data_IF_761690883279
#
_entry.id   IF_761690883279
#
_cell.length_a   1.000
_cell.length_b   1.000
_cell.length_c   1.000
_cell.angle_alpha   90.00
_cell.angle_beta   90.00
_cell.angle_gamma   90.00
#
_symmetry.space_group_name_H-M   'P 1'
#
loop_
_entity.id
_entity.type
_entity.pdbx_description
1 polymer ?
#
# COMPACT_ATOMS: atom_id res chain seq x y z
N UNK A 1 -44.42 -25.65 -9.22
CA UNK A 1 -43.09 -24.68 -9.93
C UNK A 1 -43.18 -23.67 -10.25
N UNK A 2 -42.02 -22.79 -9.24
CA UNK A 2 -41.89 -21.34 -9.49
C UNK A 2 -40.78 -21.31 -10.78
N UNK A 3 -40.63 -20.86 -11.79
CA UNK A 3 -39.67 -20.34 -12.37
C UNK A 3 -38.98 -19.56 -11.92
N UNK A 4 -37.83 -20.29 -10.98
CA UNK A 4 -36.76 -19.15 -10.96
C UNK A 4 -35.80 -18.56 -11.76
N UNK A 5 -35.82 -16.95 -12.06
CA UNK A 5 -35.38 -16.36 -12.72
C UNK A 5 -34.09 -16.43 -13.00
N UNK A 6 -32.83 -16.63 -13.82
CA UNK A 6 -31.60 -16.60 -13.33
C UNK A 6 -31.47 -14.89 -12.99
N UNK A 7 -30.63 -14.94 -11.92
CA UNK A 7 -30.19 -13.50 -11.28
C UNK A 7 -28.54 -12.82 -12.11
N UNK A 8 -28.91 -12.02 -12.85
CA UNK A 8 -27.57 -11.71 -13.32
C UNK A 8 -26.83 -10.94 -12.67
N UNK A 9 -25.45 -11.23 -12.62
CA UNK A 9 -24.40 -10.42 -11.37
C UNK A 9 -23.29 -10.90 -11.70
N UNK A 10 -22.26 -9.29 -11.37
CA UNK A 10 -21.02 -9.27 -12.10
C UNK A 10 -20.69 -10.17 -10.73
N UNK A 11 -18.94 -10.65 -11.56
CA UNK A 11 -18.24 -11.88 -10.61
C UNK A 11 -16.94 -11.20 -11.15
N UNK A 12 -15.72 -11.39 -10.01
CA UNK A 12 -14.28 -11.43 -10.50
C UNK A 12 -14.09 -12.76 -10.93
N UNK A 13 -13.01 -13.04 -11.51
CA UNK A 13 -12.34 -14.44 -11.94
C UNK A 13 -10.71 -14.45 -12.08
N UNK A 14 -10.40 -15.19 -11.60
CA UNK A 14 -8.80 -14.57 -11.53
C UNK A 14 -8.21 -15.78 -12.23
N UNK A 15 -7.83 -15.19 -13.31
CA UNK A 15 -7.33 -15.60 -14.73
C UNK A 15 -5.35 -15.08 -14.91
N UNK A 16 -5.25 -16.34 -15.33
CA UNK A 16 -3.93 -16.45 -15.87
C UNK A 16 -3.33 -15.82 -16.87
N UNK A 17 -2.84 -14.49 -17.63
CA UNK A 17 -2.31 -14.47 -18.36
C UNK A 17 -1.00 -14.96 -19.05
N UNK A 18 -0.33 -15.10 -20.45
CA UNK A 18 0.83 -15.76 -21.00
C UNK A 18 1.87 -15.09 -20.32
N UNK A 19 1.53 -13.47 -20.84
CA UNK A 19 2.48 -12.18 -21.20
C UNK A 19 2.61 -11.57 -19.42
N UNK A 20 1.13 -11.19 -18.36
CA UNK A 20 0.71 -10.51 -17.70
C UNK A 20 1.15 -11.13 -16.44
N UNK A 21 0.56 -12.38 -16.14
CA UNK A 21 0.54 -13.36 -15.35
C UNK A 21 -0.91 -13.43 -14.67
N UNK A 22 -1.01 -13.01 -13.54
CA UNK A 22 -1.94 -13.38 -12.61
C UNK A 22 -3.08 -11.88 -13.00
N UNK A 23 -4.60 -12.17 -13.10
CA UNK A 23 -5.30 -10.56 -13.27
C UNK A 23 -6.50 -11.15 -12.68
N UNK A 24 -6.93 -10.13 -12.40
CA UNK A 24 -8.99 -10.31 -11.55
C UNK A 24 -9.99 -9.48 -12.90
N UNK A 25 -10.17 -10.30 -13.83
CA UNK A 25 -11.22 -9.98 -14.76
C UNK A 25 -12.89 -10.63 -14.57
N UNK A 26 -13.59 -8.86 -14.37
CA UNK A 26 -14.37 -8.82 -14.50
C UNK A 26 -15.49 -9.98 -15.23
N UNK A 27 -16.26 -10.58 -14.59
CA UNK A 27 -17.55 -11.11 -15.79
C UNK A 27 -18.88 -10.59 -15.36
N UNK A 28 -19.71 -10.75 -16.48
CA UNK A 28 -21.54 -10.96 -16.11
C UNK A 28 -21.56 -12.52 -16.03
N UNK A 29 -22.62 -12.41 -15.46
CA UNK A 29 -22.76 -14.20 -14.98
C UNK A 29 -24.41 -14.24 -14.60
N UNK A 30 -24.77 -15.65 -14.93
CA UNK A 30 -25.85 -15.70 -14.21
C UNK A 30 -26.03 -17.01 -13.34
N UNK A 31 -26.30 -16.50 -12.52
CA UNK A 31 -26.81 -17.37 -11.14
C UNK A 31 -28.22 -18.61 -11.34
N UNK A 32 -27.69 -19.79 -11.68
CA UNK A 32 -28.67 -20.54 -11.16
C UNK A 32 -29.15 -21.12 -10.17
N UNK A 33 -30.79 -21.78 -10.24
CA UNK A 33 -31.40 -22.15 -8.86
C UNK A 33 -30.18 -23.41 -7.97
N UNK A 34 -29.70 -24.55 -8.57
CA UNK A 34 -29.01 -24.97 -7.82
C UNK A 34 -27.69 -24.43 -7.29
N UNK A 35 -27.12 -23.35 -7.55
CA UNK A 35 -26.09 -22.17 -6.81
C UNK A 35 -24.79 -21.89 -7.51
N UNK A 36 -25.18 -22.56 -8.64
CA UNK A 36 -23.78 -22.72 -10.02
C UNK A 36 -24.01 -21.32 -10.75
N UNK A 37 -23.06 -20.63 -11.05
CA UNK A 37 -22.10 -19.35 -11.95
C UNK A 37 -22.36 -19.83 -13.09
N UNK A 38 -23.24 -19.42 -14.30
CA UNK A 38 -22.48 -19.70 -15.40
C UNK A 38 -21.94 -18.03 -16.00
N UNK A 39 -20.49 -18.00 -16.42
CA UNK A 39 -20.25 -16.93 -16.98
C UNK A 39 -20.18 -16.93 -18.16
N UNK A 40 -21.10 -15.27 -18.66
CA UNK A 40 -21.57 -15.10 -19.87
C UNK A 40 -20.63 -14.36 -20.52
N UNK A 41 -20.07 -12.90 -20.49
CA UNK A 41 -19.20 -12.81 -21.12
C UNK A 41 -18.25 -11.66 -20.18
N UNK A 42 -17.01 -11.39 -20.90
CA UNK A 42 -16.35 -10.01 -20.01
C UNK A 42 -16.63 -8.78 -19.87
N UNK A 43 -17.09 -8.61 -18.47
CA UNK A 43 -17.62 -7.24 -18.58
C UNK A 43 -16.92 -5.94 -19.08
N UNK A 44 -16.17 -6.43 -19.71
CA UNK A 44 -15.07 -4.87 -20.57
C UNK A 44 -16.01 -4.60 -21.77
N UNK A 45 -16.96 -5.42 -22.40
CA UNK A 45 -18.09 -5.29 -23.29
C UNK A 45 -19.53 -5.30 -23.46
N UNK A 46 -19.59 -4.67 -21.76
CA UNK A 46 -21.11 -4.34 -21.30
C UNK A 46 -21.58 -3.18 -22.13
N UNK A 47 -23.01 -3.49 -22.64
CA UNK A 47 -23.93 -2.38 -23.12
C UNK A 47 -23.82 -1.21 -22.41
N UNK A 48 -23.59 -0.03 -22.74
CA UNK A 48 -24.28 1.15 -22.06
C UNK A 48 -25.68 1.00 -21.47
N UNK A 49 -26.65 0.11 -21.21
CA UNK A 49 -27.87 -0.21 -21.08
C UNK A 49 -27.37 -1.25 -19.66
N UNK A 50 -26.36 -2.14 -19.98
CA UNK A 50 -26.20 -2.96 -19.26
C UNK A 50 -25.15 -2.42 -17.69
N UNK A 51 -24.42 -1.70 -17.84
CA UNK A 51 -23.50 -0.93 -17.71
C UNK A 51 -24.56 0.13 -16.17
N UNK A 52 -25.34 0.87 -16.93
CA UNK A 52 -26.65 1.79 -16.20
C UNK A 52 -27.49 0.38 -15.04
N UNK A 53 -27.39 -0.53 -15.45
CA UNK A 53 -28.28 -1.20 -14.68
C UNK A 53 -27.58 -2.40 -12.91
N UNK A 54 -25.99 -1.76 -13.42
CA UNK A 54 -24.71 -1.97 -12.69
C UNK A 54 -24.45 -1.01 -11.48
N UNK A 55 -24.42 -1.79 -10.07
CA UNK A 55 -23.89 -0.80 -8.96
C UNK A 55 -22.47 0.01 -9.35
N UNK A 56 -22.39 0.96 -8.52
CA UNK A 56 -21.25 1.98 -8.60
C UNK A 56 -20.03 1.02 -8.30
N UNK A 57 -20.29 0.03 -6.91
CA UNK A 57 -19.13 -0.93 -7.15
C UNK A 57 -18.81 -1.93 -8.44
N UNK A 58 -19.75 -1.85 -8.86
CA UNK A 58 -19.37 -3.22 -10.22
C UNK A 58 -18.95 -2.29 -11.25
N UNK A 59 -19.59 -1.27 -11.57
CA UNK A 59 -18.67 0.24 -12.50
C UNK A 59 -17.37 -0.22 -11.83
N UNK A 60 -17.21 0.09 -10.85
CA UNK A 60 -15.60 0.72 -10.54
C UNK A 60 -14.98 -0.21 -10.70
N UNK A 61 -15.21 -1.78 -10.48
CA UNK A 61 -14.40 -2.79 -10.88
C UNK A 61 -13.81 -3.21 -11.95
N UNK A 62 -15.29 -2.72 -13.20
CA UNK A 62 -14.71 -2.72 -14.79
C UNK A 62 -14.07 -1.69 -15.03
N UNK A 63 -14.19 -0.70 -14.09
CA UNK A 63 -13.18 0.45 -14.44
C UNK A 63 -11.87 0.29 -14.13
N UNK A 64 -11.63 -0.44 -12.90
CA UNK A 64 -10.06 -0.70 -12.39
C UNK A 64 -9.28 -2.04 -13.57
N UNK A 65 -10.60 -2.99 -13.65
CA UNK A 65 -10.11 -3.78 -14.54
C UNK A 65 -9.58 -3.55 -16.11
N UNK A 66 -10.24 -2.46 -16.84
CA UNK A 66 -9.95 -1.88 -18.39
C UNK A 66 -8.53 -1.16 -17.98
N UNK A 67 -7.76 -1.09 -17.02
CA UNK A 67 -6.40 -0.27 -16.91
C UNK A 67 -5.52 -1.50 -17.24
N UNK A 68 -6.27 -3.00 -16.96
CA UNK A 68 -4.61 -4.08 -17.39
C UNK A 68 -5.33 -4.68 -18.35
N UNK A 69 -6.41 -4.24 -19.34
CA UNK A 69 -6.48 -4.88 -20.61
C UNK A 69 -5.58 -4.66 -21.47
N UNK A 70 -5.52 -5.64 -22.73
CA UNK A 70 -3.88 -6.08 -23.02
C UNK A 70 -4.28 -4.48 -24.49
N UNK A 71 -5.33 -4.22 -24.87
CA UNK A 71 -5.49 -3.23 -25.41
C UNK A 71 -5.07 -1.63 -24.95
N UNK A 72 -5.25 -1.34 -23.38
CA UNK A 72 -4.72 -0.27 -22.86
C UNK A 72 -3.69 -0.29 -22.65
N UNK A 73 -3.15 -1.65 -22.23
CA UNK A 73 -1.45 -1.63 -22.25
C UNK A 73 -0.85 -1.62 -23.10
N UNK A 74 -1.08 -1.64 -24.13
CA UNK A 74 -0.54 -1.51 -25.63
C UNK A 74 -0.44 -0.06 -25.70
N UNK A 75 -1.35 0.38 -25.74
CA UNK A 75 -1.74 2.44 -25.94
C UNK A 75 -0.80 3.20 -25.28
N UNK A 76 -0.30 2.63 -23.60
CA UNK A 76 0.27 3.21 -22.74
C UNK A 76 1.93 2.43 -22.97
N UNK A 77 2.20 1.40 -23.13
CA UNK A 77 3.38 1.27 -23.18
C UNK A 77 3.96 0.32 -24.40
N UNK A 78 3.54 1.26 -25.69
CA UNK A 78 4.03 0.68 -27.18
C UNK A 78 3.37 1.54 -28.05
N UNK A 79 4.05 1.48 -29.42
CA UNK A 79 3.21 2.32 -30.33
C UNK A 79 3.02 1.15 -31.32
N UNK A 80 3.25 0.03 -31.08
CA UNK A 80 2.50 -1.56 -31.81
C UNK A 80 1.33 -0.81 -32.45
N UNK A 81 0.76 -1.77 -33.61
CA UNK A 81 -0.65 -1.23 -34.22
C UNK A 81 -1.64 -2.02 -34.05
N UNK A 82 -1.18 -3.23 -33.88
CA UNK A 82 -1.73 -4.81 -33.11
C UNK A 82 -1.59 -5.32 -31.71
N UNK A 83 -2.52 -5.73 -30.80
CA UNK A 83 -2.54 -5.99 -29.54
C UNK A 83 -0.96 -7.90 -29.95
N UNK A 84 -1.64 -8.51 -30.80
CA UNK A 84 -1.04 -9.79 -31.01
C UNK A 84 0.86 -9.11 -31.33
N UNK A 85 1.42 -8.10 -32.09
CA UNK A 85 2.48 -7.88 -32.09
C UNK A 85 3.41 -7.18 -30.96
N UNK A 86 1.91 -6.63 -30.21
CA UNK A 86 2.67 -6.17 -28.81
C UNK A 86 2.89 -6.97 -27.83
N UNK A 87 2.24 -8.34 -27.31
CA UNK A 87 2.26 -9.18 -26.75
C UNK A 87 3.32 -9.93 -27.36
N UNK A 88 3.67 -10.40 -28.59
CA UNK A 88 4.55 -11.08 -29.08
C UNK A 88 6.07 -10.49 -28.65
N UNK A 89 6.07 -9.31 -29.10
CA UNK A 89 7.28 -8.17 -28.69
C UNK A 89 7.65 -8.65 -26.75
N UNK A 90 6.58 -8.63 -25.93
CA UNK A 90 6.87 -8.25 -24.81
C UNK A 90 6.74 -9.40 -24.13
N UNK A 91 6.56 -11.31 -24.84
CA UNK A 91 7.11 -12.21 -24.41
C UNK A 91 8.31 -12.71 -25.15
N UNK A 92 9.14 -11.92 -25.99
CA UNK A 92 10.95 -11.62 -25.99
C UNK A 92 11.73 -10.83 -24.77
N UNK A 93 10.56 -9.89 -24.41
CA UNK A 93 10.76 -9.03 -22.82
C UNK A 93 10.85 -8.86 -22.04
N UNK A 94 10.54 -10.22 -20.99
CA UNK A 94 9.92 -10.53 -19.91
C UNK A 94 10.83 -9.51 -18.96
N UNK A 95 11.87 -9.43 -18.59
CA UNK A 95 12.48 -8.10 -17.80
C UNK A 95 11.91 -6.51 -18.04
N UNK A 96 10.99 -6.58 -19.05
CA UNK A 96 10.69 -4.77 -19.25
C UNK A 96 9.63 -5.19 -18.86
N UNK A 97 8.49 -6.40 -19.24
CA UNK A 97 7.16 -6.25 -18.43
C UNK A 97 6.91 -6.73 -17.09
N UNK A 98 8.49 -6.93 -16.48
CA UNK A 98 8.71 -7.18 -15.03
C UNK A 98 8.70 -5.79 -14.22
N UNK A 99 9.64 -4.81 -14.94
CA UNK A 99 9.99 -3.82 -14.41
C UNK A 99 9.06 -2.00 -14.67
N UNK A 100 8.18 -2.26 -16.01
CA UNK A 100 8.10 -1.31 -16.28
C UNK A 100 6.33 -1.33 -16.53
N UNK A 101 5.53 -2.55 -16.41
CA UNK A 101 4.13 -3.01 -16.88
C UNK A 101 3.61 -3.75 -15.10
N UNK A 102 4.29 -4.59 -14.93
CA UNK A 102 4.04 -5.50 -13.77
C UNK A 102 3.42 -4.44 -12.53
N UNK A 103 4.54 -3.43 -12.30
CA UNK A 103 4.17 -2.54 -11.42
C UNK A 103 2.59 -1.95 -11.06
N UNK A 104 2.84 -1.19 -12.53
CA UNK A 104 1.01 -0.50 -12.72
C UNK A 104 0.14 -1.18 -12.72
N UNK A 105 0.08 -3.01 -13.21
CA UNK A 105 -0.90 -3.92 -12.95
C UNK A 105 -0.77 -4.11 -11.52
N UNK A 106 -0.49 -4.27 -10.81
CA UNK A 106 -0.10 -4.89 -9.45
C UNK A 106 -0.66 -3.55 -8.78
N UNK A 107 -0.44 -2.11 -9.16
CA UNK A 107 -1.00 -0.84 -8.66
C UNK A 107 -2.77 -1.42 -8.86
N UNK A 108 -3.43 -1.70 -9.90
CA UNK A 108 -4.61 -1.82 -10.21
C UNK A 108 -5.23 -2.97 -9.40
N UNK A 109 -4.39 -4.10 -9.40
CA UNK A 109 -4.99 -4.97 -8.85
C UNK A 109 -4.88 -4.72 -7.67
N UNK A 110 -4.11 -4.00 -6.68
CA UNK A 110 -4.80 -3.59 -5.14
C UNK A 110 -5.92 -2.60 -5.34
N UNK A 111 -5.59 -1.57 -6.01
CA UNK A 111 -7.34 -1.38 -6.33
C UNK A 111 -8.37 -2.11 -6.16
N UNK A 112 -8.62 -3.17 -7.41
CA UNK A 112 -9.43 -4.36 -7.10
C UNK A 112 -9.70 -5.14 -6.71
N UNK A 113 -8.64 -5.63 -5.81
CA UNK A 113 -8.76 -6.21 -4.21
C UNK A 113 -9.36 -5.52 -2.95
N UNK A 114 -9.05 -4.07 -2.76
CA UNK A 114 -9.70 -3.34 -1.77
C UNK A 114 -11.23 -3.13 -2.45
N UNK A 115 -11.37 -3.23 -3.08
CA UNK A 115 -12.93 -2.74 -3.70
C UNK A 115 -13.54 -4.15 -3.43
N UNK A 116 -12.98 -5.32 -4.01
CA UNK A 116 -13.42 -6.82 -3.50
C UNK A 116 -13.81 -7.05 -1.43
N UNK A 117 -12.48 -6.63 -1.21
CA UNK A 117 -12.68 -6.62 0.27
C UNK A 117 -14.01 -6.19 1.03
N UNK A 118 -14.14 -4.65 0.63
CA UNK A 118 -14.90 -4.16 1.02
C UNK A 118 -16.19 -4.11 0.53
N UNK A 119 -16.94 -5.03 -0.24
CA UNK A 119 -17.93 -5.35 -0.82
C UNK A 119 -18.46 -6.56 -0.95
N UNK A 120 -19.60 -7.04 -1.48
CA UNK A 120 -19.72 -9.02 -1.53
C UNK A 120 -19.65 -8.59 -2.95
N UNK A 121 -18.76 -8.47 -3.89
CA UNK A 121 -18.52 -8.82 -5.25
C UNK A 121 -17.67 -10.15 -4.90
N UNK A 122 -18.31 -11.47 -5.75
CA UNK A 122 -17.77 -12.79 -5.15
C UNK A 122 -16.19 -13.12 -6.54
N UNK A 123 -15.27 -13.33 -5.88
CA UNK A 123 -14.22 -13.68 -6.66
C UNK A 123 -13.97 -15.58 -6.78
N UNK A 124 -14.05 -15.53 -7.41
CA UNK A 124 -13.34 -17.14 -7.82
C UNK A 124 -12.45 -17.14 -8.62
N UNK A 125 -11.58 -18.76 -8.78
CA UNK A 125 -11.01 -19.25 -9.34
C UNK A 125 -11.74 -19.81 -10.68
N UNK A 126 -10.81 -19.55 -11.74
CA UNK A 126 -11.55 -20.40 -13.01
C UNK A 126 -10.42 -21.57 -13.44
N UNK A 127 -11.65 -22.83 -13.71
CA UNK A 127 -10.94 -23.71 -14.43
C UNK A 127 -10.85 -23.53 -15.91
N UNK A 128 -9.91 -23.60 -16.28
CA UNK A 128 -9.66 -23.94 -17.69
C UNK A 128 -10.53 -24.36 -18.31
N UNK A 129 -11.17 -23.72 -19.98
CA UNK A 129 -12.18 -23.91 -20.94
C UNK A 129 -13.67 -24.45 -20.12
N UNK A 130 -14.09 -24.47 -18.79
CA UNK A 130 -15.81 -24.01 -18.39
C UNK A 130 -15.89 -22.88 -17.90
N UNK A 131 -17.14 -22.83 -18.15
CA UNK A 131 -17.66 -21.16 -18.00
C UNK A 131 -18.72 -21.51 -16.47
N UNK A 132 -18.71 -22.77 -16.49
CA UNK A 132 -19.44 -22.80 -14.90
C UNK A 132 -18.41 -23.40 -14.18
N UNK A 133 -18.94 -22.31 -12.97
CA UNK A 133 -17.89 -22.01 -11.36
C UNK A 133 -19.26 -22.34 -10.59
N UNK A 134 -18.38 -23.35 -9.46
CA UNK A 134 -18.96 -24.06 -8.48
C UNK A 134 -18.66 -23.48 -7.24
N UNK A 135 -19.84 -23.62 -5.94
CA UNK A 135 -19.54 -22.97 -4.93
C UNK A 135 -18.11 -23.41 -4.04
N UNK A 136 -17.29 -23.81 -4.33
CA UNK A 136 -16.40 -24.98 -3.82
C UNK A 136 -14.95 -23.92 -4.51
N UNK A 137 -15.45 -23.29 -5.98
CA UNK A 137 -14.48 -22.54 -6.56
C UNK A 137 -14.40 -21.08 -6.11
N UNK A 138 -15.27 -20.28 -4.74
CA UNK A 138 -15.33 -18.92 -4.53
C UNK A 138 -13.95 -19.01 -3.92
N UNK A 139 -13.42 -17.90 -3.81
CA UNK A 139 -12.14 -17.89 -2.64
C UNK A 139 -12.79 -16.81 -1.80
N UNK A 140 -12.38 -17.27 -0.41
CA UNK A 140 -12.75 -17.11 1.22
C UNK A 140 -11.96 -15.95 1.01
N UNK A 141 -12.30 -14.17 1.03
CA UNK A 141 -11.50 -13.42 1.30
C UNK A 141 -11.80 -12.97 2.83
N UNK A 142 -10.19 -12.56 3.19
CA UNK A 142 -10.11 -12.11 4.55
C UNK A 142 -10.18 -10.41 4.91
N UNK A 143 -11.16 -10.41 5.61
CA UNK A 143 -11.71 -9.33 5.82
C UNK A 143 -10.89 -7.89 6.48
N UNK A 144 -9.68 -8.62 6.94
CA UNK A 144 -8.73 -7.90 8.17
C UNK A 144 -7.28 -8.40 7.63
N UNK A 145 -6.57 -7.42 8.16
CA UNK A 145 -4.58 -7.94 8.02
C UNK A 145 -4.11 -8.89 8.46
N UNK A 146 -3.29 -9.54 7.85
CA UNK A 146 -2.04 -10.64 8.85
C UNK A 146 -1.57 -9.92 9.43
N UNK A 147 -1.33 -9.82 10.98
CA UNK A 147 -0.42 -9.42 11.91
C UNK A 147 0.62 -10.07 11.42
N UNK A 148 1.89 -9.42 11.35
CA UNK A 148 2.94 -9.97 11.24
C UNK A 148 4.19 -9.58 12.20
N UNK A 149 4.70 -10.77 13.16
CA UNK A 149 5.91 -10.81 13.95
C UNK A 149 7.19 -11.63 13.62
N UNK A 150 8.31 -10.89 13.45
CA UNK A 150 9.21 -11.78 13.07
C UNK A 150 9.93 -11.75 14.39
N UNK A 151 11.01 -12.75 15.04
CA UNK A 151 11.87 -13.37 15.80
C UNK A 151 13.47 -13.46 15.05
N UNK A 152 14.19 -12.41 15.57
CA UNK A 152 15.64 -12.36 15.16
C UNK A 152 16.24 -13.22 16.29
N UNK A 153 17.60 -14.03 15.93
CA UNK A 153 18.86 -14.68 16.84
C UNK A 153 19.82 -14.54 16.19
N UNK A 154 20.68 -13.66 16.61
CA UNK A 154 22.34 -13.43 16.57
C UNK A 154 22.96 -13.84 17.47
N UNK A 155 23.60 -15.45 17.12
CA UNK A 155 24.82 -15.37 17.88
C UNK A 155 26.17 -15.53 17.43
N UNK A 156 27.34 -16.14 17.91
CA UNK A 156 28.53 -16.09 17.13
C UNK A 156 28.79 -16.67 15.92
N UNK A 157 28.00 -17.97 15.73
CA UNK A 157 27.58 -18.64 14.45
C UNK A 157 26.89 -18.35 13.49
N UNK A 158 25.75 -17.89 13.85
CA UNK A 158 24.46 -18.40 13.14
C UNK A 158 23.57 -16.54 13.12
N UNK A 159 22.85 -16.09 12.38
CA UNK A 159 21.76 -15.77 12.27
C UNK A 159 20.63 -16.27 11.89
N UNK A 160 19.44 -16.20 12.19
CA UNK A 160 18.67 -17.01 12.32
C UNK A 160 16.98 -16.09 12.29
N UNK A 161 15.97 -16.25 11.17
CA UNK A 161 15.05 -15.60 11.72
C UNK A 161 13.57 -16.42 11.64
N UNK A 162 12.75 -16.23 12.26
CA UNK A 162 10.97 -16.88 11.66
C UNK A 162 10.52 -15.55 11.57
N UNK A 163 9.63 -16.49 10.58
CA UNK A 163 7.89 -15.28 10.67
C UNK A 163 6.84 -15.98 11.48
N UNK A 164 6.00 -15.13 12.17
CA UNK A 164 4.87 -15.38 12.75
C UNK A 164 3.64 -14.92 12.06
N UNK A 165 2.83 -15.37 11.56
CA UNK A 165 1.41 -15.36 10.85
C UNK A 165 0.44 -14.87 11.66
N UNK A 166 -0.61 -13.73 12.39
CA UNK A 166 -1.05 -13.91 13.09
C UNK A 166 -2.32 -13.27 12.55
N UNK A 167 -3.74 -13.83 12.53
CA UNK A 167 -5.48 -13.91 11.78
C UNK A 167 -5.69 -13.75 13.07
N UNK A 168 -6.91 -12.61 13.42
CA UNK A 168 -8.01 -12.95 14.30
C UNK A 168 -7.60 -13.49 15.62
N UNK A 169 -6.06 -13.05 16.41
CA UNK A 169 -5.89 -13.74 17.31
C UNK A 169 -5.28 -15.26 17.53
N UNK A 170 -5.56 -15.84 15.98
CA UNK A 170 -4.99 -17.51 15.60
C UNK A 170 -3.50 -17.27 14.93
N UNK A 171 -2.47 -18.38 15.16
CA UNK A 171 -1.56 -18.29 13.95
C UNK A 171 -1.91 -18.97 12.92
N UNK A 172 -1.83 -18.65 11.91
CA UNK A 172 -1.91 -18.64 10.26
C UNK A 172 -0.27 -19.87 9.69
N UNK A 173 -0.38 -20.92 9.60
CA UNK A 173 0.86 -21.24 8.53
C UNK A 173 0.40 -20.92 7.33
N UNK A 174 1.22 -20.33 6.98
CA UNK A 174 2.00 -20.17 5.18
C UNK A 174 2.68 -20.82 4.77
N UNK A 175 2.69 -22.03 5.24
CA UNK A 175 3.76 -23.25 4.98
C UNK A 175 2.35 -24.54 4.50
N UNK A 176 1.62 -24.73 5.06
CA UNK A 176 0.62 -25.57 5.31
C UNK A 176 -0.18 -25.22 4.29
N UNK A 177 -0.67 -23.82 3.84
CA UNK A 177 -1.42 -24.32 2.81
C UNK A 177 -1.17 -23.91 1.73
N UNK A 178 -1.58 -25.04 0.77
CA UNK A 178 -0.75 -24.44 -0.82
C UNK A 178 -2.10 -24.72 -1.99
N UNK A 179 -2.04 -24.49 -3.04
CA UNK A 179 -0.79 -23.95 -3.74
C UNK A 179 -0.83 -22.28 -2.53
N UNK A 180 0.22 -21.56 -2.41
CA UNK A 180 0.81 -19.94 -2.15
C UNK A 180 1.03 -19.13 -3.34
N UNK A 181 0.07 -18.50 -3.98
CA UNK A 181 0.34 -17.82 -4.94
C UNK A 181 0.29 -16.32 -4.40
N UNK A 182 0.97 -15.56 -5.34
CA UNK A 182 1.20 -14.06 -5.21
C UNK A 182 0.09 -13.36 -6.12
N UNK A 183 -0.57 -12.73 -5.52
CA UNK A 183 -1.52 -11.66 -6.28
C UNK A 183 -0.68 -10.28 -6.27
N UNK A 184 -0.24 -9.48 -5.47
CA UNK A 184 0.23 -8.91 -5.72
C UNK A 184 1.27 -8.13 -4.67
N UNK A 185 2.50 -8.26 -5.37
CA UNK A 185 4.07 -7.89 -4.69
C UNK A 185 4.42 -6.71 -3.63
N UNK A 186 4.12 -5.82 -3.19
CA UNK A 186 4.48 -4.75 -2.21
C UNK A 186 2.92 -4.44 -2.30
N UNK A 187 2.41 -3.87 -1.51
CA UNK A 187 2.11 -4.72 0.00
C UNK A 187 1.76 -6.02 -0.61
N UNK A 188 2.03 -7.26 0.12
CA UNK A 188 2.04 -8.32 -0.31
C UNK A 188 0.48 -8.80 -0.27
N UNK A 189 -0.13 -9.87 -1.51
CA UNK A 189 -1.51 -10.22 -0.78
C UNK A 189 -1.54 -11.90 -1.82
N UNK A 190 -1.70 -12.52 -0.59
CA UNK A 190 -1.49 -14.50 -0.63
C UNK A 190 -2.60 -15.07 -1.31
N UNK A 191 -2.63 -15.65 -2.13
CA UNK A 191 -3.83 -16.79 -2.13
C UNK A 191 -2.52 -18.30 -1.32
N UNK A 192 -3.27 -18.37 -0.61
CA UNK A 192 -3.04 -19.91 0.45
C UNK A 192 -4.44 -21.04 0.37
N UNK A 193 -3.97 -21.65 -0.82
CA UNK A 193 -5.37 -22.57 -1.19
C UNK A 193 -6.66 -21.72 -1.60
N UNK A 194 -7.63 -21.85 -0.99
CA UNK A 194 -8.96 -21.16 -1.36
C UNK A 194 -9.26 -19.83 -0.33
N UNK A 195 -8.08 -19.50 0.49
CA UNK A 195 -8.34 -18.38 1.42
C UNK A 195 -7.38 -17.52 0.68
N UNK A 196 -7.99 -15.63 0.97
CA UNK A 196 -7.01 -14.83 0.24
C UNK A 196 -6.67 -13.94 1.44
N UNK A 197 -5.47 -13.40 2.16
CA UNK A 197 -4.78 -13.28 3.11
C UNK A 197 -4.13 -11.58 2.18
N UNK A 198 -4.35 -10.63 2.90
CA UNK A 198 -3.55 -9.56 3.00
C UNK A 198 -2.25 -9.23 3.76
N UNK A 199 -0.91 -8.86 3.24
CA UNK A 199 -0.22 -8.29 4.35
C UNK A 199 0.40 -7.48 4.42
N UNK A 200 0.05 -6.25 5.17
CA UNK A 200 0.48 -4.78 5.10
C UNK A 200 1.92 -4.31 4.86
N UNK A 201 2.65 -3.56 4.40
CA UNK A 201 3.92 -2.76 4.42
C UNK A 201 4.95 -4.20 4.42
N UNK A 202 4.78 -5.06 3.80
CA UNK A 202 5.60 -6.32 3.52
C UNK A 202 5.78 -7.08 2.00
N UNK A 203 6.87 -7.13 1.74
CA UNK A 203 6.89 -7.54 0.30
C UNK A 203 6.82 -9.40 0.45
N UNK A 204 5.92 -9.42 -1.03
CA UNK A 204 6.49 -11.08 -1.10
C UNK A 204 7.32 -11.83 -0.39
N UNK A 205 8.22 -11.39 -1.58
CA UNK A 205 9.47 -11.96 -1.56
C UNK A 205 9.90 -11.86 0.07
N UNK A 206 9.93 -12.10 0.65
CA UNK A 206 10.09 -11.68 2.19
C UNK A 206 9.06 -12.90 2.69
N UNK A 207 8.07 -13.28 2.44
CA UNK A 207 6.81 -14.35 2.58
C UNK A 207 7.36 -15.34 2.41
N UNK A 208 7.57 -15.17 1.12
CA UNK A 208 7.89 -16.83 0.51
C UNK A 208 8.77 -17.80 0.89
N UNK A 209 9.29 -17.47 1.53
CA UNK A 209 10.72 -18.47 1.93
C UNK A 209 9.96 -19.25 2.70
N UNK A 210 9.38 -18.97 3.90
CA UNK A 210 7.93 -19.34 5.02
C UNK A 210 7.24 -20.46 4.32
N UNK A 211 6.99 -20.07 2.95
CA UNK A 211 5.93 -21.04 2.69
C UNK A 211 6.51 -22.55 2.79
N UNK A 212 8.28 -22.94 2.83
CA UNK A 212 8.99 -23.80 2.63
C UNK A 212 9.68 -24.21 3.98
N UNK A 213 10.13 -23.47 4.22
CA UNK A 213 10.52 -23.53 5.99
C UNK A 213 10.27 -22.74 6.76
N UNK A 214 10.42 -22.96 7.89
CA UNK A 214 9.89 -22.19 9.67
C UNK A 214 10.87 -21.30 9.84
N UNK A 215 12.20 -21.74 9.69
CA UNK A 215 13.83 -20.86 10.23
C UNK A 215 14.16 -20.47 8.94
N UNK A 216 14.91 -19.07 9.09
CA UNK A 216 16.08 -18.87 7.83
C UNK A 216 17.24 -18.64 8.60
N UNK A 217 18.27 -19.70 8.31
CA UNK A 217 19.34 -19.07 8.84
C UNK A 217 20.41 -19.04 7.54
N UNK A 218 21.26 -18.35 8.20
CA UNK A 218 22.83 -18.07 7.80
C UNK A 218 23.98 -17.88 8.71
N UNK A 219 25.14 -17.67 8.35
CA UNK A 219 26.23 -17.59 9.14
C UNK A 219 26.38 -16.23 9.38
N UNK A 220 26.96 -16.52 10.77
CA UNK A 220 27.42 -15.09 11.60
C UNK A 220 27.68 -14.04 10.86
N UNK A 221 28.81 -13.97 9.72
CA UNK A 221 29.28 -13.24 8.92
C UNK A 221 28.64 -12.89 7.76
N UNK A 222 27.41 -13.53 7.57
CA UNK A 222 26.87 -12.30 6.59
C UNK A 222 25.55 -11.86 7.21
N UNK A 223 25.51 -11.82 8.37
CA UNK A 223 24.52 -11.26 9.67
C UNK A 223 23.85 -9.58 9.23
N UNK A 224 25.38 -8.70 8.22
CA UNK A 224 24.93 -7.76 8.36
C UNK A 224 24.21 -7.56 7.16
N UNK A 225 24.25 -7.97 6.27
CA UNK A 225 23.34 -8.67 4.47
C UNK A 225 21.82 -8.61 5.00
N UNK A 226 21.64 -9.24 6.03
CA UNK A 226 20.27 -10.04 6.74
C UNK A 226 19.40 -8.51 7.41
N UNK A 227 20.60 -8.24 8.37
CA UNK A 227 19.93 -7.37 9.40
C UNK A 227 19.32 -5.66 8.23
N UNK A 228 20.29 -5.75 7.41
CA UNK A 228 20.47 -4.05 6.35
C UNK A 228 18.73 -4.98 5.38
N UNK A 229 18.81 -5.83 5.12
CA UNK A 229 17.67 -6.49 3.78
C UNK A 229 16.32 -6.46 4.34
N UNK A 230 16.51 -7.07 5.92
CA UNK A 230 14.97 -7.88 6.51
C UNK A 230 14.79 -7.52 7.05
N UNK A 231 15.66 -7.22 9.05
CA UNK A 231 15.24 -6.78 9.90
C UNK A 231 14.70 -5.51 10.14
N UNK A 232 16.17 -4.36 9.65
CA UNK A 232 15.57 -2.79 9.50
C UNK A 232 14.14 -3.16 8.77
N UNK A 233 14.24 -2.96 7.69
CA UNK A 233 12.93 -2.74 6.66
C UNK A 233 11.12 -3.37 7.42
N UNK A 234 11.68 -4.48 8.18
CA UNK A 234 10.60 -5.35 8.62
C UNK A 234 10.32 -4.20 10.27
N UNK A 235 11.19 -4.00 10.73
CA UNK A 235 11.37 -3.31 11.67
C UNK A 235 10.16 -1.92 12.04
N UNK A 236 10.91 -1.34 10.62
CA UNK A 236 9.54 -0.11 10.94
C UNK A 236 8.62 -0.42 11.02
N UNK A 237 7.97 -1.16 10.14
CA UNK A 237 6.41 -1.11 9.95
C UNK A 237 5.64 -2.68 11.33
N UNK A 238 6.61 -3.20 11.40
CA UNK A 238 6.19 -4.61 12.11
C UNK A 238 6.68 -4.64 13.23
N UNK A 239 5.78 -5.43 14.79
CA UNK A 239 6.33 -5.33 15.58
C UNK A 239 7.43 -7.09 15.69
N UNK A 240 8.58 -6.38 16.47
CA UNK A 240 9.75 -7.52 16.39
C UNK A 240 10.06 -8.18 17.78
N UNK A 241 11.11 -9.06 17.53
CA UNK A 241 11.68 -9.46 18.82
C UNK A 241 13.08 -9.76 18.42
N UNK A 242 14.25 -9.53 19.50
CA UNK A 242 15.44 -9.67 18.91
C UNK A 242 16.22 -9.89 19.64
N UNK A 243 16.85 -11.08 19.54
CA UNK A 243 17.46 -11.38 20.75
C UNK A 243 19.26 -11.59 19.83
N UNK A 244 20.09 -11.37 20.66
CA UNK A 244 21.80 -11.17 20.76
C UNK A 244 21.89 -9.90 20.16
N UNK A 245 20.95 -8.94 20.12
CA UNK A 245 21.31 -7.65 18.94
C UNK A 245 20.84 -6.79 20.15
N UNK A 246 21.68 -5.83 20.17
CA UNK A 246 21.02 -4.38 21.00
C UNK A 246 20.09 -4.02 20.27
N UNK A 247 18.60 -3.79 20.95
CA UNK A 247 17.64 -3.30 19.54
C UNK A 247 16.96 -2.22 20.61
N UNK A 248 16.98 -0.70 20.48
CA UNK A 248 16.67 0.17 21.93
C UNK A 248 16.34 1.22 21.16
N UNK A 249 14.76 1.68 22.04
CA UNK A 249 14.61 2.76 21.66
C UNK A 249 15.38 4.36 22.06
N UNK A 250 15.26 5.09 21.29
CA UNK A 250 16.07 6.48 21.98
C UNK A 250 14.93 7.71 21.70
N UNK A 251 14.91 8.41 22.22
CA UNK A 251 14.14 9.83 22.63
C UNK A 251 14.97 10.89 21.38
N UNK A 252 13.83 10.83 20.25
CA UNK A 252 14.83 12.02 18.93
C UNK A 252 12.88 13.01 19.31
N UNK A 253 13.49 14.38 19.67
CA UNK A 253 12.36 15.23 19.41
C UNK A 253 12.14 15.61 18.32
N UNK A 254 10.49 15.72 18.20
CA UNK A 254 10.08 15.93 17.17
C UNK A 254 9.86 18.03 17.06
N UNK A 255 10.83 18.67 15.95
CA UNK A 255 10.65 19.68 15.19
C UNK A 255 10.50 20.02 14.25
N UNK A 256 8.70 21.12 14.61
CA UNK A 256 8.65 21.51 13.53
C UNK A 256 8.97 23.18 12.56
N UNK A 257 9.46 22.41 11.30
CA UNK A 257 9.39 23.48 10.76
C UNK A 257 8.61 23.75 9.44
N UNK A 258 8.35 25.46 9.49
CA UNK A 258 7.54 26.15 8.40
C UNK A 258 8.76 26.82 7.60
N UNK A 259 8.19 26.43 6.48
CA UNK A 259 9.19 27.02 5.18
C UNK A 259 7.57 28.51 4.18
N UNK A 260 8.42 29.65 4.26
CA UNK A 260 7.31 30.13 3.41
C UNK A 260 7.81 29.96 2.05
N UNK A 261 6.92 29.49 1.28
CA UNK A 261 7.09 28.88 -0.51
C UNK A 261 6.35 29.85 -1.27
N UNK A 262 6.86 30.24 -2.28
CA UNK A 262 6.30 30.88 -3.48
C UNK A 262 5.59 30.10 -4.47
N UNK A 263 4.50 30.50 -4.52
CA UNK A 263 3.57 29.66 -5.85
C UNK A 263 3.50 30.66 -6.94
N UNK A 264 2.97 29.87 -8.17
CA UNK A 264 3.14 30.34 -9.78
C UNK A 264 1.67 31.11 -9.52
N UNK A 265 1.29 31.25 -8.57
CA UNK A 265 -0.26 32.23 -8.12
C UNK A 265 0.22 33.50 -7.46
N UNK A 266 0.89 33.71 -6.81
CA UNK A 266 1.83 34.72 -6.37
C UNK A 266 1.03 34.94 -5.16
N UNK A 267 0.30 34.08 -4.56
CA UNK A 267 -0.44 33.99 -2.55
C UNK A 267 1.14 32.77 -2.62
N UNK A 268 1.53 33.36 -1.22
CA UNK A 268 3.11 32.47 -0.46
C UNK A 268 2.09 31.62 0.15
N UNK A 269 2.54 30.35 0.39
CA UNK A 269 2.02 28.90 1.07
C UNK A 269 3.51 28.83 2.06
N UNK A 270 2.34 28.59 3.53
CA UNK A 270 3.63 28.03 4.35
C UNK A 270 3.53 26.39 4.45
N UNK A 271 4.57 26.34 4.17
CA UNK A 271 4.95 24.42 4.20
C UNK A 271 5.28 23.99 5.44
N UNK A 272 4.74 23.26 5.92
CA UNK A 272 4.89 22.42 7.42
C UNK A 272 5.53 20.95 7.35
N UNK A 273 6.54 20.91 7.61
CA UNK A 273 7.38 19.42 7.91
C UNK A 273 7.93 19.22 9.36
N UNK A 274 7.85 18.01 9.54
CA UNK A 274 8.61 17.53 11.10
C UNK A 274 9.72 16.73 11.15
N UNK A 275 10.69 17.27 11.72
CA UNK A 275 12.36 16.67 11.54
C UNK A 275 12.29 16.11 13.06
N UNK A 276 12.97 14.82 12.59
CA UNK A 276 13.37 13.94 14.14
C UNK A 276 15.14 13.63 13.73
N UNK A 277 15.81 14.93 13.88
CA UNK A 277 17.26 14.06 13.28
C UNK A 277 16.97 14.78 12.38
N UNK A 278 17.72 13.61 11.28
CA UNK A 278 18.47 13.64 9.85
C UNK A 278 16.51 13.42 9.05
N UNK A 279 15.46 12.96 9.57
CA UNK A 279 14.31 12.57 9.08
C UNK A 279 13.31 13.28 8.89
N UNK A 280 12.62 13.78 7.57
CA UNK A 280 11.86 14.67 7.43
C UNK A 280 10.86 14.01 6.94
N UNK A 281 9.72 14.42 7.94
CA UNK A 281 7.45 13.79 7.65
C UNK A 281 7.01 15.36 7.17
N UNK A 282 6.54 14.32 6.35
CA UNK A 282 4.95 15.57 6.22
C UNK A 282 4.00 15.03 7.20
N UNK A 283 3.14 16.32 7.52
CA UNK A 283 1.68 16.03 8.64
C UNK A 283 1.12 14.60 7.89
N UNK A 284 0.98 13.70 8.54
CA UNK A 284 0.00 12.92 7.70
C UNK A 284 0.75 11.79 7.12
N UNK A 285 2.30 11.43 6.42
CA UNK A 285 3.11 11.25 5.21
C UNK A 285 2.90 9.49 6.53
N UNK A 286 3.65 8.66 5.76
CA UNK A 286 3.98 7.45 5.74
C UNK A 286 2.97 6.40 6.35
N UNK A 287 1.73 6.15 6.38
CA UNK A 287 0.86 5.51 6.63
C UNK A 287 1.35 4.31 7.08
N UNK A 288 0.78 3.74 8.43
CA UNK A 288 1.72 2.41 9.10
C UNK A 288 3.35 2.35 9.18
N UNK A 289 4.13 3.53 9.51
CA UNK A 289 5.17 3.50 9.49
C UNK A 289 5.60 3.34 11.44
N UNK A 290 5.38 2.65 11.93
CA UNK A 290 5.63 2.11 13.46
C UNK A 290 7.01 3.09 14.03
N UNK A 291 8.20 2.75 13.36
CA UNK A 291 9.35 3.17 14.11
C UNK A 291 10.16 3.81 12.90
N UNK A 292 11.35 4.69 13.20
CA UNK A 292 12.17 4.77 12.43
C UNK A 292 13.79 4.06 12.77
N UNK A 293 14.29 2.97 12.12
CA UNK A 293 15.14 2.22 12.66
C UNK A 293 16.58 2.59 11.71
N UNK A 294 17.84 2.72 12.86
CA UNK A 294 18.83 3.29 12.36
C UNK A 294 19.86 2.24 12.40
N UNK A 295 20.75 1.56 12.15
CA UNK A 295 22.28 1.30 12.71
C UNK A 295 22.92 2.23 12.98
N UNK A 296 23.42 1.48 14.46
CA UNK A 296 24.55 2.36 15.01
C UNK A 296 26.00 2.28 15.16
N UNK A 297 25.79 0.69 15.21
CA UNK A 297 27.45 -0.06 15.54
C UNK A 297 26.74 -1.56 14.54
N UNK A 298 28.15 -2.22 14.86
CA UNK A 298 27.40 -3.83 14.13
C UNK A 298 26.58 -4.51 15.34
N UNK A 299 26.32 -4.08 16.34
CA UNK A 299 25.74 -5.34 17.54
C UNK A 299 24.51 -4.28 17.96
N UNK A 300 24.25 -3.00 17.31
CA UNK A 300 23.47 -1.81 18.06
C UNK A 300 22.64 -1.40 16.97
N UNK A 301 21.13 -1.47 17.20
CA UNK A 301 19.93 -0.89 16.34
C UNK A 301 19.10 0.16 17.42
N UNK A 302 19.16 1.20 16.60
CA UNK A 302 18.27 2.15 17.50
C UNK A 302 17.34 2.17 16.32
N UNK A 303 16.20 2.93 17.40
CA UNK A 303 14.76 3.53 16.11
C UNK A 303 14.05 4.50 17.56
N UNK A 304 13.41 5.13 16.67
CA UNK A 304 12.42 5.64 17.79
C UNK A 304 10.98 5.89 17.17
N UNK A 305 10.19 6.35 17.74
CA UNK A 305 9.13 6.78 17.29
C UNK A 305 8.31 8.30 16.72
N UNK A 306 7.51 8.81 15.77
CA UNK A 306 7.16 9.65 15.75
C UNK A 306 6.16 10.11 17.07
N UNK A 307 5.87 11.45 17.42
CA UNK A 307 5.38 12.26 18.38
C UNK A 307 3.67 12.36 17.57
N UNK A 308 2.89 11.62 16.67
CA UNK A 308 1.99 11.73 16.24
C UNK A 308 1.04 12.62 17.05
N UNK A 309 0.77 12.84 18.81
CA UNK A 309 0.31 13.51 19.14
C UNK A 309 0.71 15.02 19.00
N UNK A 310 1.99 15.26 19.26
CA UNK A 310 2.70 16.74 19.06
C UNK A 310 2.32 16.88 18.06
N UNK A 311 2.93 16.10 16.41
CA UNK A 311 1.98 16.73 15.48
C UNK A 311 1.22 17.11 14.90
N UNK A 312 -0.36 16.35 15.57
CA UNK A 312 -1.30 16.85 15.41
C UNK A 312 -1.97 17.87 16.50
N UNK A 313 -1.18 18.34 17.40
CA UNK A 313 -1.47 19.39 18.23
C UNK A 313 -0.77 20.67 17.52
N UNK A 314 0.56 20.32 16.95
CA UNK A 314 1.08 21.83 16.18
C UNK A 314 -0.01 22.19 15.23
N UNK A 315 -0.28 21.22 14.41
CA UNK A 315 -1.04 21.44 12.69
C UNK A 315 -2.50 22.26 13.71
N UNK A 316 -2.92 21.67 15.20
CA UNK A 316 -4.42 22.66 15.28
C UNK A 316 -4.19 23.93 15.84
N UNK A 317 -2.82 24.44 16.08
CA UNK A 317 -2.01 25.31 16.75
C UNK A 317 -2.25 26.45 15.79
N UNK A 318 -1.50 25.92 14.39
CA UNK A 318 -1.91 27.24 13.28
C UNK A 318 -3.34 27.16 12.97
N UNK A 319 -4.07 26.22 12.40
CA UNK A 319 -5.09 25.91 12.21
C UNK A 319 -5.79 27.41 13.72
N UNK A 320 -5.84 27.17 14.65
CA UNK A 320 -6.41 28.34 15.76
C UNK A 320 -5.78 29.89 15.50
N UNK A 321 -4.50 29.75 15.00
CA UNK A 321 -4.12 30.75 14.74
C UNK A 321 -4.21 31.59 13.32
N UNK A 322 -5.30 30.93 12.91
CA UNK A 322 -6.14 31.73 11.49
C UNK A 322 -5.28 31.37 10.38
N UNK A 323 -4.78 29.77 10.26
CA UNK A 323 -4.56 29.13 8.85
C UNK A 323 -5.27 27.81 8.46
N UNK A 324 -5.54 28.24 7.32
CA UNK A 324 -6.79 26.94 6.63
C UNK A 324 -5.48 26.08 5.92
N UNK A 325 -5.69 24.99 6.22
CA UNK A 325 -4.49 24.00 5.47
C UNK A 325 -5.44 23.62 4.01
N UNK A 326 -4.66 23.66 3.26
CA UNK A 326 -4.96 23.53 1.89
C UNK A 326 -4.73 22.40 1.64
N UNK A 327 -3.37 21.47 1.89
CA UNK A 327 -3.06 19.83 1.05
C UNK A 327 -2.57 19.42 2.13
N UNK A 328 -1.28 18.45 2.45
CA UNK A 328 -1.08 17.31 3.64
C UNK A 328 -0.27 18.57 4.33
N UNK A 329 0.91 19.25 3.63
CA UNK A 329 1.61 19.93 4.26
C UNK A 329 1.62 21.49 4.35
N UNK A 330 0.87 22.04 3.05
CA UNK A 330 0.47 23.35 3.07
C UNK A 330 -0.26 24.14 3.84
N UNK A 331 -0.06 25.65 4.43
CA UNK A 331 -1.03 26.21 4.82
C UNK A 331 -1.38 27.82 3.85
N UNK A 332 -2.61 27.84 4.20
CA UNK A 332 -2.92 29.74 3.45
C UNK A 332 -3.35 30.18 4.71
N UNK A 333 -3.32 31.71 4.64
CA UNK A 333 -3.85 32.49 5.25
C UNK A 333 -5.59 31.98 4.92
N UNK A 334 -6.45 32.46 5.97
CA UNK A 334 -7.74 32.18 5.78
C UNK A 334 -8.56 33.08 5.44
N UNK A 335 -8.95 33.15 4.78
CA UNK A 335 -10.14 34.17 4.05
C UNK A 335 -10.85 35.44 4.79
N UNK A 336 -11.34 34.70 6.56
CA UNK A 336 -11.39 35.79 7.32
C UNK A 336 -10.29 36.11 8.46
N UNK A 337 -9.03 35.92 8.38
CA UNK A 337 -7.78 36.23 9.15
C UNK A 337 -8.05 37.57 8.70
N UNK A 338 -6.85 38.52 9.84
CA UNK A 338 -7.01 40.16 10.06
C UNK A 338 -5.49 40.64 9.41
N UNK A 339 -5.00 39.44 9.38
CA UNK A 339 -3.63 39.47 8.19
C UNK A 339 -4.03 39.78 7.00
N UNK A 340 -3.13 40.41 6.00
CA UNK A 340 -3.08 40.30 4.71
C UNK A 340 -2.23 39.97 4.02
N UNK A 341 -1.31 39.58 4.89
CA UNK A 341 0.13 38.60 3.54
C UNK A 341 0.35 37.49 4.85
N UNK A 342 1.39 36.79 4.61
CA UNK A 342 1.47 35.29 5.01
C UNK A 342 3.22 36.18 6.00
N UNK A 343 3.63 37.28 5.84
CA UNK A 343 5.07 38.35 6.55
C UNK A 343 3.83 38.70 7.60
N UNK A 344 2.88 39.28 7.41
CA UNK A 344 2.38 40.19 8.32
C UNK A 344 1.84 39.01 9.33
N UNK A 345 1.36 37.63 9.00
CA UNK A 345 1.23 37.01 10.09
C UNK A 345 2.08 36.36 10.96
N UNK A 346 3.66 35.87 10.08
CA UNK A 346 4.51 35.39 11.07
C UNK A 346 4.76 36.90 12.12
N UNK A 347 4.73 37.63 11.52
CA UNK A 347 5.11 38.79 12.52
C UNK A 347 4.44 38.63 13.93
N UNK A 348 2.69 38.87 13.52
CA UNK A 348 1.78 38.67 14.55
C UNK A 348 1.57 37.56 15.83
N UNK A 349 2.04 36.45 14.80
CA UNK A 349 2.47 35.31 15.61
C UNK A 349 3.57 34.76 16.25
N UNK A 350 4.52 35.98 16.59
CA UNK A 350 6.06 35.56 17.02
C UNK A 350 6.04 34.42 18.43
N UNK A 351 5.39 34.66 18.97
CA UNK A 351 5.16 34.04 20.39
C UNK A 351 5.00 32.38 20.16
N UNK A 352 3.77 32.20 19.21
CA UNK A 352 3.58 30.42 18.90
C UNK A 352 5.00 30.52 18.19
N UNK A 353 5.57 31.08 17.32
CA UNK A 353 6.34 30.43 16.46
C UNK A 353 7.90 30.27 17.30
N UNK A 354 8.30 30.91 17.75
CA UNK A 354 9.02 31.26 18.81
C UNK A 354 9.19 29.68 19.81
N UNK A 355 7.85 29.61 20.17
CA UNK A 355 8.00 28.81 21.15
C UNK A 355 7.86 26.92 20.73
N UNK A 356 7.26 27.00 19.46
CA UNK A 356 6.76 25.95 18.87
C UNK A 356 6.95 25.37 17.16
N UNK A 357 8.21 26.44 16.70
CA UNK A 357 8.26 26.15 15.09
C UNK A 357 9.65 26.51 14.74
N UNK A 358 10.05 26.35 13.71
CA UNK A 358 11.70 26.60 13.04
C UNK A 358 11.12 27.53 11.92
N UNK A 359 11.00 28.78 11.63
CA UNK A 359 11.39 29.29 10.26
C UNK A 359 12.47 28.77 10.02
N UNK A 360 12.00 28.32 8.20
CA UNK A 360 12.81 28.52 7.50
C UNK A 360 13.11 28.93 6.24
N UNK A 361 14.23 29.68 5.56
CA UNK A 361 14.00 30.17 4.46
C UNK A 361 14.73 31.84 4.47
N UNK A 362 15.10 32.36 3.06
CA UNK A 362 15.59 33.37 3.19
C UNK A 362 15.02 34.76 3.91
N UNK A 363 13.58 34.89 3.89
CA UNK A 363 12.34 35.38 4.20
C UNK A 363 12.62 35.16 5.90
N UNK A 364 12.23 34.17 6.21
CA UNK A 364 11.98 33.79 7.51
C UNK A 364 12.92 34.44 8.38
N UNK A 365 14.08 34.18 8.47
CA UNK A 365 15.07 34.33 9.59
C UNK A 365 15.20 35.86 9.29
N UNK A 366 15.05 36.35 8.68
CA UNK A 366 14.68 38.36 8.01
C UNK A 366 13.86 38.70 9.04
N UNK A 367 12.60 37.87 9.13
CA UNK A 367 11.02 38.85 9.72
C UNK A 367 11.18 38.34 11.25
N UNK A 368 11.69 37.80 11.76
CA UNK A 368 11.92 37.65 13.11
C UNK A 368 13.36 37.93 14.14
N UNK A 369 14.23 38.36 13.02
CA UNK A 369 15.51 39.30 14.05
C UNK A 369 15.10 40.98 13.85
N UNK A 370 14.09 41.37 13.26
CA UNK A 370 14.09 42.40 13.53
C UNK A 370 12.53 42.67 14.35
#
# INVERSE_FOLDING_TARGET
MKEYAPTEQLVIVLTEHPVFGLLLIPYTSEKRADGTVLLLEQAFHASAEAMSRMSGIERQAITIASHYTEKYLMEVYSREKTVSRFLRKLSGEPEKVRRSIRPFIEKKLQEMLALIRRSDIPLYQKLSGSKQLYAHHLYRIHPEDVEIRFCFHLDEAVFCYRLQCIYEGKAVSIREQKPAVVLTSSPASLLLGMELYFFPHIESARLLPFTKKETICAEATQADKYIQNILIPTARYHEIEVEGLKFTEEPCDCEARLTVEETVYEEPLLHLSFHYGEETFLPGSDAGLKKIVRRKSSDEIVFFRRDEAKEAWLQEQLADAGLQRISEAHFRLSPDALEKSAEEWIRNHRELLQNHFRLAGNMGKSLIAR
#
